data_IF_580079585228
#
_entry.id   IF_580079585228
#
_cell.length_a   1.000
_cell.length_b   1.000
_cell.length_c   1.000
_cell.angle_alpha   90.00
_cell.angle_beta   90.00
_cell.angle_gamma   90.00
#
_symmetry.space_group_name_H-M   'P 1'
#
loop_
_entity.id
_entity.type
_entity.pdbx_description
1 polymer ?
#
# COMPACT_ATOMS: atom_id res chain seq x y z
N UNK A 1 -66.10 -8.07 30.39
CA UNK A 1 -64.93 -8.50 30.55
C UNK A 1 -64.38 -6.87 30.25
N UNK A 2 -63.55 -6.81 31.41
CA UNK A 2 -62.71 -5.25 31.26
C UNK A 2 -61.14 -5.72 30.84
N UNK A 3 -60.65 -5.66 29.77
CA UNK A 3 -59.05 -5.64 29.46
C UNK A 3 -58.57 -4.68 30.12
N UNK A 4 -57.77 -4.76 31.51
CA UNK A 4 -56.86 -3.24 31.57
C UNK A 4 -55.79 -3.59 30.94
N UNK A 5 -55.27 -2.89 29.83
CA UNK A 5 -54.26 -2.74 30.01
C UNK A 5 -53.20 -2.01 30.40
N UNK A 6 -52.29 -2.14 31.32
CA UNK A 6 -51.39 -1.43 32.10
C UNK A 6 -50.05 -0.73 30.57
N UNK A 7 -50.14 -0.38 30.80
CA UNK A 7 -48.94 0.49 29.70
C UNK A 7 -47.96 0.71 30.68
N UNK A 8 -46.99 0.22 30.51
CA UNK A 8 -45.28 -0.06 30.85
C UNK A 8 -44.95 1.80 30.90
N UNK A 9 -44.06 2.39 31.69
CA UNK A 9 -43.60 3.32 31.22
C UNK A 9 -42.40 3.15 30.53
N UNK A 10 -42.60 4.05 29.27
CA UNK A 10 -41.50 4.42 28.73
C UNK A 10 -40.67 5.65 29.36
N UNK A 11 -39.76 4.78 29.66
CA UNK A 11 -38.18 5.53 29.56
C UNK A 11 -37.56 6.58 28.62
N UNK A 12 -38.03 7.60 28.64
CA UNK A 12 -37.49 8.88 28.08
C UNK A 12 -36.00 8.86 27.99
N UNK A 13 -35.18 9.20 26.95
CA UNK A 13 -33.29 9.78 27.13
C UNK A 13 -33.65 10.83 27.50
N UNK A 14 -33.20 11.70 28.60
CA UNK A 14 -32.15 12.57 29.12
C UNK A 14 -31.39 13.37 28.05
N UNK A 15 -31.87 14.66 28.02
CA UNK A 15 -30.99 16.13 26.83
C UNK A 15 -29.48 15.35 27.43
N UNK A 16 -29.06 15.77 28.75
CA UNK A 16 -28.11 15.53 29.36
C UNK A 16 -27.08 14.03 29.02
N UNK A 17 -27.86 12.93 29.25
CA UNK A 17 -27.18 11.67 28.97
C UNK A 17 -26.64 11.86 27.42
N UNK A 18 -27.41 12.42 26.71
CA UNK A 18 -27.48 12.43 25.18
C UNK A 18 -26.38 13.32 24.85
N UNK A 19 -25.90 14.27 25.74
CA UNK A 19 -24.99 15.79 25.47
C UNK A 19 -23.14 14.88 26.10
N UNK A 20 -23.43 14.40 27.28
CA UNK A 20 -22.34 13.63 27.93
C UNK A 20 -21.69 12.67 26.70
N UNK A 21 -22.62 11.65 25.96
CA UNK A 21 -22.16 10.17 25.29
C UNK A 21 -21.34 11.07 24.19
N UNK A 22 -22.22 12.25 23.79
CA UNK A 22 -21.46 12.38 21.78
C UNK A 22 -20.36 13.30 22.52
N UNK A 23 -19.77 13.58 23.89
CA UNK A 23 -18.62 14.80 24.24
C UNK A 23 -17.75 13.53 24.46
N UNK A 24 -18.46 12.59 24.92
CA UNK A 24 -16.79 11.51 25.15
C UNK A 24 -16.35 10.71 23.65
N UNK A 25 -17.91 10.23 22.67
CA UNK A 25 -17.09 9.57 21.66
C UNK A 25 -16.87 11.03 20.59
N UNK A 26 -16.97 12.49 20.90
CA UNK A 26 -16.29 13.19 19.91
C UNK A 26 -14.52 13.85 20.32
N UNK A 27 -14.41 13.21 21.68
CA UNK A 27 -12.58 13.07 22.17
C UNK A 27 -12.22 11.62 22.07
N UNK A 28 -13.17 10.75 22.00
CA UNK A 28 -12.43 9.49 21.63
C UNK A 28 -12.15 9.49 20.05
N UNK A 29 -12.42 9.99 19.10
CA UNK A 29 -12.42 9.97 18.52
C UNK A 29 -11.55 11.04 17.41
N UNK A 30 -11.56 12.07 18.13
CA UNK A 30 -10.48 12.92 17.71
C UNK A 30 -8.80 12.46 18.23
N UNK A 31 -8.43 11.19 18.92
CA UNK A 31 -7.38 10.74 19.21
C UNK A 31 -7.18 9.44 18.19
N UNK A 32 -8.39 8.41 18.11
CA UNK A 32 -8.25 7.28 17.87
C UNK A 32 -8.07 7.35 16.30
N UNK A 33 -9.00 8.21 15.15
CA UNK A 33 -8.94 8.61 13.69
C UNK A 33 -7.74 8.57 13.51
N UNK A 34 -6.67 9.24 13.45
CA UNK A 34 -5.28 9.75 13.09
C UNK A 34 -4.96 8.38 13.55
N UNK A 35 -4.52 7.81 14.48
CA UNK A 35 -4.21 6.82 14.80
C UNK A 35 -4.49 5.50 13.77
N UNK A 36 -5.88 5.49 13.29
CA UNK A 36 -6.38 4.17 12.59
C UNK A 36 -5.97 4.52 11.63
N UNK A 37 -5.94 5.62 10.50
CA UNK A 37 -5.30 5.86 9.32
C UNK A 37 -3.77 5.36 9.23
N UNK A 38 -3.06 5.59 10.26
CA UNK A 38 -1.57 5.64 10.15
C UNK A 38 -1.39 3.82 10.10
N UNK A 39 -2.26 3.19 11.32
CA UNK A 39 -2.29 1.50 11.01
C UNK A 39 -2.47 1.24 9.69
N UNK A 40 -4.04 1.80 8.78
CA UNK A 40 -4.41 1.36 7.39
C UNK A 40 -3.31 1.10 6.64
N UNK A 41 -2.17 2.41 6.73
CA UNK A 41 -1.39 2.91 5.73
C UNK A 41 -0.07 1.74 5.99
N UNK A 42 -0.32 1.40 6.62
CA UNK A 42 1.15 0.45 7.41
C UNK A 42 0.87 -1.18 6.94
N UNK A 43 -0.60 -1.09 6.93
CA UNK A 43 -0.93 -2.40 6.36
C UNK A 43 -0.94 -2.42 4.77
N UNK A 44 -1.38 -1.46 4.45
CA UNK A 44 -0.74 -1.26 2.95
C UNK A 44 0.32 -1.29 2.66
N UNK A 45 0.96 -0.71 2.83
CA UNK A 45 3.02 -0.81 2.85
C UNK A 45 3.48 -1.90 3.06
N UNK A 46 2.80 -3.02 4.13
CA UNK A 46 3.15 -3.99 4.41
C UNK A 46 2.63 -5.24 3.13
N UNK A 47 1.37 -4.85 2.41
CA UNK A 47 0.80 -5.74 1.22
C UNK A 47 1.89 -5.21 0.21
N UNK A 48 1.92 -3.64 0.00
CA UNK A 48 2.95 -3.52 -1.52
C UNK A 48 4.64 -4.19 -1.24
N UNK A 49 5.03 -4.41 -0.25
CA UNK A 49 6.76 -4.95 0.14
C UNK A 49 6.26 -6.35 -0.34
N UNK A 50 4.86 -7.28 0.22
CA UNK A 50 4.86 -8.63 -0.06
C UNK A 50 4.83 -8.50 -1.86
N UNK A 51 4.29 -7.85 -2.48
CA UNK A 51 3.96 -8.00 -3.78
C UNK A 51 4.86 -7.52 -4.82
N UNK A 52 5.68 -6.05 -4.15
CA UNK A 52 7.33 -6.03 -4.53
C UNK A 52 7.84 -7.20 -4.63
N UNK A 53 8.44 -8.06 -3.41
CA UNK A 53 9.44 -9.05 -3.16
C UNK A 53 8.95 -10.45 -4.16
N UNK A 54 7.57 -10.23 -4.48
CA UNK A 54 6.93 -11.72 -5.23
C UNK A 54 7.45 -11.36 -6.85
N UNK A 55 7.68 -9.74 -6.93
CA UNK A 55 7.88 -9.96 -8.59
C UNK A 55 9.08 -10.06 -8.67
N UNK A 56 10.27 -9.21 -7.20
CA UNK A 56 11.35 -9.53 -7.56
C UNK A 56 12.26 -11.12 -7.38
N UNK A 57 11.62 -11.47 -6.94
CA UNK A 57 11.75 -13.31 -7.10
C UNK A 57 11.31 -13.61 -7.87
N UNK A 58 10.40 -13.32 -8.86
CA UNK A 58 9.84 -14.12 -9.98
C UNK A 58 11.32 -13.61 -11.54
N UNK A 59 11.04 -12.43 -10.99
CA UNK A 59 12.00 -11.87 -12.14
C UNK A 59 13.70 -12.34 -11.61
N UNK A 60 13.94 -12.40 -10.74
CA UNK A 60 15.27 -13.32 -10.60
C UNK A 60 15.42 -14.78 -10.74
N UNK A 61 14.25 -15.50 -10.22
CA UNK A 61 14.36 -16.72 -11.02
C UNK A 61 14.11 -16.94 -12.19
N UNK A 62 13.92 -15.65 -12.91
CA UNK A 62 13.56 -15.73 -14.59
C UNK A 62 15.39 -15.19 -15.37
N UNK A 63 15.77 -14.91 -14.55
CA UNK A 63 16.90 -14.22 -14.76
C UNK A 63 17.89 -15.25 -14.86
N UNK A 64 17.80 -16.11 -12.83
CA UNK A 64 18.84 -17.20 -13.28
C UNK A 64 18.85 -18.44 -13.91
N UNK A 65 17.22 -18.96 -14.28
CA UNK A 65 17.19 -19.52 -15.46
C UNK A 65 17.30 -19.34 -16.53
N UNK A 66 17.33 -18.33 -16.96
CA UNK A 66 18.02 -17.72 -18.51
C UNK A 66 19.53 -17.73 -18.82
N UNK A 67 20.21 -17.36 -17.39
CA UNK A 67 21.22 -17.10 -17.78
C UNK A 67 21.87 -15.60 -18.51
N UNK A 68 20.85 -15.10 -18.63
CA UNK A 68 21.03 -13.63 -19.58
C UNK A 68 20.10 -12.63 -19.21
N UNK A 69 21.17 -11.51 -17.95
CA UNK A 69 20.38 -10.62 -17.85
C UNK A 69 19.65 -9.51 -18.70
N UNK A 70 18.97 -9.62 -19.75
CA UNK A 70 18.20 -8.71 -20.65
C UNK A 70 17.26 -8.36 -20.63
N UNK A 71 17.17 -6.79 -21.10
CA UNK A 71 15.98 -6.12 -21.11
C UNK A 71 14.47 -6.93 -21.51
N UNK A 72 14.66 -7.70 -22.44
CA UNK A 72 14.06 -8.65 -23.03
C UNK A 72 13.13 -9.37 -21.49
N UNK A 73 13.74 -9.80 -20.38
CA UNK A 73 13.26 -10.55 -19.60
C UNK A 73 12.28 -9.57 -18.70
N UNK A 74 12.59 -8.58 -18.63
CA UNK A 74 12.12 -7.53 -17.59
C UNK A 74 10.53 -6.58 -18.08
N UNK A 75 10.40 -7.17 -19.73
CA UNK A 75 9.98 -6.32 -20.71
C UNK A 75 8.12 -6.95 -21.19
N UNK A 76 8.18 -8.64 -20.53
CA UNK A 76 7.31 -9.62 -20.67
C UNK A 76 6.48 -10.14 -19.53
N UNK A 77 5.85 -9.76 -18.32
CA UNK A 77 5.18 -10.37 -17.88
C UNK A 77 5.23 -12.24 -17.76
N UNK A 78 4.43 -12.24 -18.80
CA UNK A 78 3.75 -13.30 -18.97
C UNK A 78 5.01 -14.72 -18.88
N UNK A 79 6.38 -13.89 -19.13
CA UNK A 79 7.18 -14.57 -18.93
C UNK A 79 8.31 -14.67 -17.31
N UNK A 80 7.51 -14.71 -16.63
CA UNK A 80 7.33 -14.72 -15.06
C UNK A 80 6.58 -15.70 -14.90
N UNK A 81 6.91 -16.51 -14.02
CA UNK A 81 6.46 -17.50 -12.81
C UNK A 81 5.66 -16.82 -12.02
N UNK A 82 4.61 -16.05 -12.38
CA UNK A 82 4.46 -15.45 -11.09
C UNK A 82 2.45 -15.03 -11.71
N UNK A 83 1.73 -15.05 -10.63
CA UNK A 83 0.14 -14.86 -10.19
C UNK A 83 0.11 -13.84 -9.23
N UNK A 84 -0.24 -12.85 -9.78
CA UNK A 84 -0.51 -11.95 -8.79
C UNK A 84 -2.05 -11.93 -8.81
N UNK A 85 -2.80 -11.26 -7.46
CA UNK A 85 -4.27 -11.38 -7.47
C UNK A 85 -4.86 -9.88 -7.47
N UNK A 86 -5.91 -9.01 -7.63
CA UNK A 86 -6.61 -7.99 -7.22
C UNK A 86 -5.64 -6.89 -7.95
N UNK A 87 -5.24 -7.18 -9.08
CA UNK A 87 -4.79 -6.11 -9.66
C UNK A 87 -4.95 -6.73 -11.30
N UNK A 88 -4.12 -5.51 -12.39
CA UNK A 88 -3.67 -5.84 -13.99
C UNK A 88 -1.91 -5.72 -13.90
N UNK A 89 -1.82 -6.47 -15.13
CA UNK A 89 -1.02 -5.82 -16.31
C UNK A 89 -0.80 -4.98 -17.20
N UNK A 90 -0.57 -3.82 -17.50
CA UNK A 90 -0.29 -3.39 -18.75
C UNK A 90 1.08 -2.57 -18.64
N UNK A 91 0.88 -1.90 -20.20
CA UNK A 91 2.63 -1.05 -20.63
C UNK A 91 2.24 0.03 -19.47
N UNK A 92 3.81 0.18 -19.67
CA UNK A 92 3.98 1.75 -18.88
C UNK A 92 4.10 2.80 -19.71
N UNK A 93 4.48 2.16 -20.64
CA UNK A 93 4.45 3.21 -22.27
C UNK A 93 5.91 4.35 -22.16
N UNK A 94 6.63 3.80 -21.15
CA UNK A 94 8.53 4.37 -21.00
C UNK A 94 9.21 3.34 -20.13
N UNK A 95 9.18 2.22 -19.47
CA UNK A 95 9.88 1.88 -18.45
C UNK A 95 9.84 0.50 -18.23
N UNK A 96 9.05 -0.34 -18.76
CA UNK A 96 8.78 -1.60 -18.79
C UNK A 96 7.15 -1.84 -18.26
N UNK A 97 6.95 -3.14 -17.70
CA UNK A 97 5.86 -3.76 -17.40
C UNK A 97 5.22 -3.02 -16.16
N UNK A 98 4.00 -2.79 -16.01
CA UNK A 98 3.73 -1.66 -14.91
C UNK A 98 2.30 -2.87 -14.25
N UNK A 99 2.35 -3.69 -12.48
CA UNK A 99 1.35 -3.90 -12.33
C UNK A 99 0.48 -3.08 -11.59
N UNK A 100 -1.39 -2.99 -11.92
CA UNK A 100 -1.64 -1.85 -11.17
C UNK A 100 -2.80 -2.30 -10.32
N UNK A 101 -3.15 -1.91 -8.80
CA UNK A 101 -4.12 -2.56 -7.72
C UNK A 101 -4.70 -0.91 -7.67
N UNK A 102 -5.96 -1.17 -6.84
CA UNK A 102 -6.45 0.19 -6.38
C UNK A 102 -5.68 1.49 -5.79
N UNK A 103 -4.45 0.64 -4.95
CA UNK A 103 -3.69 1.66 -3.77
C UNK A 103 -2.32 1.42 -4.44
N UNK A 104 -1.74 0.95 -5.24
CA UNK A 104 -0.37 1.20 -5.67
C UNK A 104 -0.23 0.51 -7.02
N UNK A 105 0.58 1.56 -7.94
CA UNK A 105 1.54 1.00 -8.83
C UNK A 105 2.66 0.39 -8.61
N UNK A 106 3.10 -0.57 -9.31
CA UNK A 106 4.53 -1.44 -9.70
C UNK A 106 4.72 -1.32 -10.76
N UNK A 107 6.21 -0.74 -10.85
CA UNK A 107 7.02 -0.49 -11.21
C UNK A 107 8.23 -1.02 -12.20
N UNK A 108 8.73 -2.25 -12.85
CA UNK A 108 9.86 -2.48 -13.09
C UNK A 108 10.18 -1.92 -14.07
N UNK A 109 11.71 -1.27 -14.21
CA UNK A 109 12.28 -0.29 -14.41
C UNK A 109 13.86 -0.99 -15.30
N UNK A 110 13.79 -1.14 -16.55
CA UNK A 110 15.33 -1.63 -17.26
C UNK A 110 16.66 -1.35 -16.92
N UNK A 111 16.60 0.63 -16.04
CA UNK A 111 17.34 1.03 -15.75
C UNK A 111 18.06 1.22 -14.26
N UNK A 112 17.05 0.34 -13.78
CA UNK A 112 16.85 0.47 -12.20
C UNK A 112 17.11 -1.02 -11.81
N UNK A 113 18.26 -0.89 -10.87
CA UNK A 113 17.82 -2.36 -10.25
C UNK A 113 17.07 -3.13 -9.00
N UNK A 114 15.54 -2.89 -9.55
CA UNK A 114 14.27 -3.34 -8.63
C UNK A 114 13.39 -2.98 -9.12
N UNK A 115 12.36 -3.00 -8.03
CA UNK A 115 10.64 -2.82 -8.77
C UNK A 115 10.63 -1.52 -7.21
N UNK A 116 9.34 -0.58 -8.05
CA UNK A 116 9.10 0.02 -7.12
C UNK A 116 7.37 -0.15 -6.90
N UNK A 117 7.49 0.36 -5.60
CA UNK A 117 5.87 0.31 -5.75
C UNK A 117 5.54 1.77 -5.16
N UNK A 118 4.40 2.71 -6.20
CA UNK A 118 4.20 4.16 -5.90
C UNK A 118 2.87 3.91 -5.20
N UNK A 119 2.76 4.26 -4.03
CA UNK A 119 1.07 4.76 -3.48
C UNK A 119 0.24 5.60 -3.89
N UNK A 120 -0.83 5.62 -5.09
CA UNK A 120 -1.02 6.83 -5.19
C UNK A 120 -1.96 7.39 -4.30
N UNK A 121 -2.44 8.82 -4.53
CA UNK A 121 -3.22 9.75 -3.92
C UNK A 121 -4.18 9.39 -4.25
N UNK A 122 -4.95 8.59 -3.57
CA UNK A 122 -6.49 7.99 -4.30
C UNK A 122 -6.38 6.61 -4.92
N UNK A 123 -7.56 6.58 -5.87
CA UNK A 123 -7.13 5.10 -6.90
C UNK A 123 -5.96 5.35 -7.83
N UNK A 124 -5.35 4.48 -8.19
CA UNK A 124 -4.41 4.29 -9.22
C UNK A 124 -5.20 3.73 -10.80
N UNK A 125 -4.61 5.11 -11.42
CA UNK A 125 -5.43 4.96 -13.01
C UNK A 125 -4.63 4.03 -13.81
N UNK A 126 -3.63 3.76 -13.61
CA UNK A 126 -2.60 3.07 -14.11
C UNK A 126 -1.60 3.75 -15.00
N UNK A 127 -1.71 5.29 -14.83
CA UNK A 127 -0.76 6.15 -15.60
C UNK A 127 0.57 6.66 -14.34
N UNK A 128 1.90 6.67 -15.11
CA UNK A 128 2.90 6.80 -14.58
C UNK A 128 3.11 8.41 -13.85
N UNK A 129 1.98 8.85 -14.35
CA UNK A 129 2.40 10.46 -13.76
C UNK A 129 1.38 10.47 -12.50
N UNK A 130 0.54 9.68 -12.26
CA UNK A 130 -0.20 9.23 -11.15
C UNK A 130 0.45 9.95 -9.37
N UNK A 131 0.11 10.86 -8.83
CA UNK A 131 0.84 11.43 -7.98
C UNK A 131 0.59 10.18 -6.93
N UNK A 132 1.96 10.14 -6.42
CA UNK A 132 2.22 9.59 -5.16
C UNK A 132 2.05 10.23 -3.72
N UNK A 133 2.12 9.45 -2.74
CA UNK A 133 1.98 9.85 -1.60
C UNK A 133 3.59 9.41 -0.82
N UNK A 134 4.17 8.13 -1.37
CA UNK A 134 5.33 7.83 -0.77
C UNK A 134 5.77 6.26 -2.13
N UNK A 135 6.98 6.14 -2.29
CA UNK A 135 7.24 4.92 -2.83
C UNK A 135 8.18 4.25 -1.80
N UNK A 136 7.77 2.92 -2.48
CA UNK A 136 8.14 1.68 -2.01
C UNK A 136 9.50 0.86 -2.98
N UNK A 137 10.94 1.35 -2.68
CA UNK A 137 11.58 0.16 -3.62
C UNK A 137 12.45 -0.86 -3.31
N UNK A 138 12.55 -2.06 -4.07
CA UNK A 138 13.20 -3.20 -3.93
C UNK A 138 14.17 -3.53 -4.75
N UNK A 139 15.66 -3.48 -3.97
CA UNK A 139 16.38 -3.71 -5.27
C UNK A 139 16.58 -5.22 -5.68
N UNK A 140 16.99 -5.58 -7.23
CA UNK A 140 17.29 -6.58 -7.28
C UNK A 140 18.56 -7.54 -7.07
N UNK A 141 18.92 -8.57 -6.27
CA UNK A 141 19.92 -8.77 -5.35
C UNK A 141 21.10 -9.31 -6.46
N UNK A 142 20.81 -9.67 -7.46
CA UNK A 142 21.39 -10.21 -9.19
C UNK A 142 22.38 -9.07 -9.34
N UNK A 143 21.87 -7.56 -9.17
CA UNK A 143 22.75 -6.50 -9.79
C UNK A 143 22.94 -5.67 -9.11
N UNK A 144 22.97 -5.42 -7.81
CA UNK A 144 23.59 -4.50 -6.45
C UNK A 144 24.22 -5.33 -5.63
N UNK A 145 24.23 -7.16 -5.80
CA UNK A 145 24.51 -7.55 -5.07
C UNK A 145 24.33 -7.50 -3.47
N UNK A 146 23.62 -6.64 -2.85
CA UNK A 146 22.65 -6.02 -1.97
C UNK A 146 20.95 -5.87 -1.59
N UNK A 147 20.67 -6.60 -0.86
CA UNK A 147 19.01 -6.34 -0.67
C UNK A 147 18.60 -5.17 -0.25
N UNK A 148 18.47 -4.03 -1.05
CA UNK A 148 17.66 -3.32 -0.57
C UNK A 148 16.09 -2.81 -0.05
N UNK A 149 15.98 -2.40 0.79
CA UNK A 149 14.67 -1.74 0.77
C UNK A 149 14.31 -0.32 1.28
N UNK A 150 14.05 0.69 0.41
CA UNK A 150 13.89 2.11 0.79
C UNK A 150 12.44 2.44 0.53
N UNK A 151 12.15 4.28 1.23
CA UNK A 151 10.70 4.51 1.42
C UNK A 151 11.33 5.78 1.52
N UNK A 152 11.29 6.74 0.07
CA UNK A 152 10.88 7.80 -0.87
C UNK A 152 9.97 8.68 -0.21
N UNK A 153 9.95 9.64 -0.28
CA UNK A 153 8.58 10.54 0.05
C UNK A 153 8.54 12.17 0.03
N UNK A 154 8.17 12.98 -0.72
CA UNK A 154 8.04 14.12 -1.34
C UNK A 154 6.94 14.84 0.24
N UNK A 155 6.17 14.22 0.16
CA UNK A 155 4.94 14.85 0.95
C UNK A 155 5.31 14.31 2.77
N UNK A 156 4.76 15.25 3.39
CA UNK A 156 4.92 14.75 4.87
C UNK A 156 3.95 13.97 5.38
N UNK A 157 2.92 13.72 5.07
CA UNK A 157 2.08 12.33 5.57
C UNK A 157 2.83 11.21 4.88
N UNK A 158 3.53 11.02 3.89
CA UNK A 158 4.53 9.59 3.25
C UNK A 158 5.58 9.96 4.20
N UNK A 159 6.39 10.99 4.47
CA UNK A 159 7.67 10.85 5.19
C UNK A 159 7.14 10.10 6.69
N UNK A 160 6.14 10.52 7.40
CA UNK A 160 5.60 9.73 8.27
C UNK A 160 5.89 8.34 8.59
N UNK A 161 4.89 8.29 7.39
CA UNK A 161 4.37 6.60 6.41
C UNK A 161 5.67 6.07 6.43
N UNK A 162 7.05 6.67 5.83
CA UNK A 162 8.46 6.15 5.36
C UNK A 162 8.82 6.00 6.88
N UNK A 163 8.94 7.03 7.87
CA UNK A 163 10.04 6.79 9.09
C UNK A 163 9.29 5.06 10.13
N UNK A 164 7.62 5.38 9.85
CA UNK A 164 6.73 3.82 11.16
C UNK A 164 7.34 2.80 10.27
N UNK A 165 7.76 2.66 8.81
CA UNK A 165 8.14 1.16 8.21
C UNK A 165 9.37 0.85 8.75
N UNK A 166 10.46 1.46 9.11
CA UNK A 166 11.84 0.99 9.47
C UNK A 166 11.90 0.28 10.48
N UNK A 167 10.82 0.03 11.56
CA UNK A 167 10.42 -1.29 12.51
C UNK A 167 10.36 -2.67 11.23
N UNK A 168 10.15 -2.15 9.92
CA UNK A 168 10.15 -3.48 9.31
C UNK A 168 11.25 -3.66 8.32
N UNK A 169 12.59 -3.01 8.99
CA UNK A 169 14.09 -3.29 7.62
C UNK A 169 14.03 -2.21 6.63
N UNK A 170 12.80 -1.31 6.66
CA UNK A 170 12.95 -0.30 5.30
C UNK A 170 13.87 0.93 5.43
N UNK A 171 14.43 1.57 4.83
CA UNK A 171 15.32 2.31 5.25
C UNK A 171 14.65 3.66 4.01
N UNK A 172 14.32 4.38 5.04
CA UNK A 172 13.83 5.77 4.69
C UNK A 172 14.93 6.71 4.10
N UNK A 173 14.85 6.91 2.94
CA UNK A 173 15.83 8.65 2.29
C UNK A 173 14.67 9.65 1.84
N UNK A 174 15.20 10.71 2.56
CA UNK A 174 14.63 12.15 2.18
C UNK A 174 14.27 12.51 0.90
#
# INVERSE_FOLDING_TARGET
MNNSYTLSPCRGFTLIELLVVVLIIGILSAVALPQYTKAVEKARATEALSITSNIVNAVETTILSSGVYDSAVYADPENWDISLSGGYWQDSGCCGPMYVTKNFFYLTREDMTGVGAYRCKGTCTGNINDESIYDLWRCYPSVDGEKCLLCFSQTEQGKDICKSLTSLGVEYRP
#
